data_IF_094392947328
#
_entry.id   IF_094392947328
#
_cell.length_a   1.000
_cell.length_b   1.000
_cell.length_c   1.000
_cell.angle_alpha   90.00
_cell.angle_beta   90.00
_cell.angle_gamma   90.00
#
_symmetry.space_group_name_H-M   'P 1'
#
loop_
_entity.id
_entity.type
_entity.pdbx_description
1 polymer ?
#
# COMPACT_ATOMS: atom_id res chain seq x y z
N UNK A 1 -29.89 -9.10 -9.99
CA UNK A 1 -28.77 -8.12 -9.93
C UNK A 1 -27.82 -8.75 -8.92
N UNK A 2 -26.05 -8.48 -9.10
CA UNK A 2 -25.38 -9.19 -8.21
C UNK A 2 -25.02 -8.11 -7.26
N UNK A 3 -24.64 -8.87 -5.71
CA UNK A 3 -24.51 -8.04 -4.94
C UNK A 3 -23.34 -6.67 -4.24
N UNK A 4 -23.67 -5.59 -4.19
CA UNK A 4 -22.36 -4.42 -4.19
C UNK A 4 -21.42 -5.00 -3.41
N UNK A 5 -19.87 -5.25 -4.58
CA UNK A 5 -18.75 -5.45 -4.10
C UNK A 5 -18.38 -3.90 -3.65
N UNK A 6 -17.94 -4.10 -2.16
CA UNK A 6 -17.27 -2.93 -1.48
C UNK A 6 -15.98 -2.84 -2.11
N UNK A 7 -15.26 -1.47 -2.52
CA UNK A 7 -14.26 -1.03 -3.09
C UNK A 7 -13.03 -1.38 -1.98
N UNK A 8 -11.90 -1.69 -2.86
CA UNK A 8 -11.54 -1.89 -4.31
C UNK A 8 -11.99 -3.42 -4.27
N UNK A 9 -12.61 -3.94 -4.75
CA UNK A 9 -12.83 -5.12 -5.13
C UNK A 9 -13.23 -5.39 -7.07
N UNK A 10 -12.54 -6.74 -7.67
CA UNK A 10 -13.07 -6.80 -8.96
C UNK A 10 -14.25 -6.84 -9.16
N UNK A 11 -15.18 -6.56 -9.67
CA UNK A 11 -16.99 -6.54 -9.78
C UNK A 11 -17.19 -7.53 -10.93
N UNK A 12 -16.31 -8.18 -11.90
CA UNK A 12 -16.64 -8.66 -13.33
C UNK A 12 -14.93 -9.66 -13.31
N UNK A 13 -14.20 -9.98 -12.50
CA UNK A 13 -12.93 -10.54 -12.75
C UNK A 13 -11.91 -10.66 -13.89
N UNK A 14 -12.38 -8.86 -14.56
CA UNK A 14 -11.60 -8.35 -15.40
C UNK A 14 -11.07 -6.70 -14.76
N UNK A 15 -11.77 -6.62 -13.57
CA UNK A 15 -11.06 -5.44 -13.06
C UNK A 15 -10.28 -5.29 -11.81
N UNK A 16 -8.94 -5.19 -12.16
CA UNK A 16 -7.41 -5.38 -11.46
C UNK A 16 -7.83 -4.27 -11.43
N UNK A 17 -8.01 -3.66 -9.64
CA UNK A 17 -8.52 -2.41 -8.45
C UNK A 17 -6.88 -1.94 -9.13
N UNK A 18 -7.56 -0.07 -9.53
CA UNK A 18 -6.37 0.69 -10.24
C UNK A 18 -4.74 0.50 -9.82
N UNK A 19 -3.99 0.17 -11.07
CA UNK A 19 -2.73 0.31 -10.90
C UNK A 19 -2.32 2.06 -11.23
N UNK A 20 -1.62 2.29 -10.27
CA UNK A 20 -1.43 3.86 -10.24
C UNK A 20 -0.46 4.24 -10.95
N UNK A 21 -0.38 4.73 -12.16
CA UNK A 21 0.45 5.29 -13.37
C UNK A 21 1.31 6.48 -13.07
N UNK A 22 2.14 6.82 -13.29
CA UNK A 22 3.43 7.58 -12.58
C UNK A 22 3.31 8.10 -11.09
N UNK A 23 3.14 7.21 -10.20
CA UNK A 23 3.52 6.71 -8.80
C UNK A 23 5.09 6.31 -8.52
N UNK A 24 6.03 7.02 -8.04
CA UNK A 24 7.44 7.00 -7.72
C UNK A 24 7.82 6.73 -6.63
N UNK A 25 8.40 5.53 -6.56
CA UNK A 25 9.23 5.82 -4.84
C UNK A 25 10.28 6.54 -5.39
N UNK A 26 10.69 7.34 -4.25
CA UNK A 26 12.32 7.79 -4.27
C UNK A 26 13.08 7.57 -3.27
N UNK A 27 12.22 7.35 -2.00
CA UNK A 27 13.31 6.78 -0.72
C UNK A 27 12.97 5.64 -0.45
N UNK A 28 13.68 4.53 -0.29
CA UNK A 28 13.58 3.08 0.99
C UNK A 28 14.37 3.81 2.06
N UNK A 29 13.50 3.79 3.40
CA UNK A 29 14.45 4.00 4.16
C UNK A 29 15.44 3.06 4.92
N UNK A 30 15.41 1.86 4.22
CA UNK A 30 16.10 0.77 5.13
C UNK A 30 17.64 0.31 4.80
N UNK A 31 17.41 1.06 3.10
CA UNK A 31 18.36 0.48 2.44
C UNK A 31 18.19 -1.09 1.41
N UNK A 32 17.20 -1.27 2.07
CA UNK A 32 16.57 -2.68 1.32
C UNK A 32 15.68 -2.38 0.83
N UNK A 33 14.91 -3.12 0.09
CA UNK A 33 13.12 -2.84 -0.27
C UNK A 33 12.05 -3.14 0.68
N UNK A 34 12.49 -3.23 1.84
CA UNK A 34 11.92 -3.75 2.84
C UNK A 34 11.36 -2.47 3.71
N UNK A 35 12.08 -1.16 4.17
CA UNK A 35 11.71 -0.33 4.94
C UNK A 35 10.77 0.30 4.14
N UNK A 36 10.02 1.67 5.27
CA UNK A 36 9.19 2.57 4.70
C UNK A 36 9.57 2.94 3.07
N UNK A 37 8.69 3.39 2.33
CA UNK A 37 8.65 4.01 1.17
C UNK A 37 8.00 5.19 0.87
N UNK A 38 8.94 6.35 0.42
CA UNK A 38 8.41 7.72 0.38
C UNK A 38 8.12 7.57 -1.36
N UNK A 39 7.05 7.93 -1.57
CA UNK A 39 6.35 8.60 -2.90
C UNK A 39 5.60 9.72 -2.85
N UNK A 40 5.78 9.97 -4.39
CA UNK A 40 4.92 11.20 -4.63
C UNK A 40 3.56 10.54 -5.13
N UNK A 41 2.79 9.72 -4.69
CA UNK A 41 1.64 9.24 -5.05
C UNK A 41 0.92 10.40 -3.83
N UNK A 42 -0.34 10.92 -4.46
CA UNK A 42 -1.45 11.72 -3.82
C UNK A 42 -2.12 11.25 -3.03
N UNK A 43 -1.90 11.32 -1.72
CA UNK A 43 -2.82 11.18 -0.88
C UNK A 43 -3.23 12.17 0.15
N UNK A 44 -4.69 11.75 0.81
CA UNK A 44 -5.67 12.88 1.41
C UNK A 44 -6.03 12.13 2.69
N UNK A 45 -6.36 12.74 3.65
CA UNK A 45 -6.99 12.37 5.08
C UNK A 45 -8.10 11.18 4.43
N UNK A 46 -8.15 10.16 5.50
CA UNK A 46 -8.99 9.27 5.51
C UNK A 46 -8.63 8.15 4.41
N UNK A 47 -7.62 8.25 3.94
CA UNK A 47 -6.54 6.88 3.14
C UNK A 47 -6.00 6.61 3.89
N UNK A 48 -5.87 6.68 4.92
CA UNK A 48 -4.55 5.95 6.03
C UNK A 48 -5.07 4.58 6.01
N UNK A 49 -4.08 3.51 6.33
CA UNK A 49 -4.30 2.22 6.03
C UNK A 49 -5.01 1.72 4.24
N UNK A 50 -4.87 2.55 3.23
CA UNK A 50 -5.00 1.94 1.86
C UNK A 50 -3.37 1.42 1.33
N UNK A 51 -3.99 0.46 0.63
CA UNK A 51 -2.63 0.08 0.11
C UNK A 51 -2.32 0.51 -1.26
N UNK A 52 -0.54 1.06 -1.53
CA UNK A 52 0.19 0.72 -2.72
C UNK A 52 0.24 -0.87 -3.33
N UNK A 53 -0.14 -0.82 -4.85
CA UNK A 53 0.42 -2.37 -5.98
C UNK A 53 1.45 -2.17 -6.30
N UNK A 54 2.18 -3.05 -6.54
CA UNK A 54 3.25 -3.05 -7.47
C UNK A 54 2.60 -4.38 -8.86
N UNK A 55 2.79 -3.94 -10.14
CA UNK A 55 2.79 -4.98 -11.18
C UNK A 55 3.76 -5.76 -11.11
N UNK A 56 3.68 -6.76 -10.71
CA UNK A 56 4.73 -7.53 -11.40
C UNK A 56 5.02 -9.35 -11.88
N UNK A 57 5.69 -9.45 -12.74
CA UNK A 57 4.77 -10.91 -13.66
C UNK A 57 3.82 -11.02 -13.90
N UNK A 58 3.18 -10.18 -14.09
CA UNK A 58 1.74 -9.94 -14.47
C UNK A 58 0.57 -10.36 -13.19
N UNK A 59 1.04 -10.33 -12.50
CA UNK A 59 0.54 -10.24 -10.86
C UNK A 59 0.53 -8.76 -10.21
N UNK A 60 -0.71 -8.35 -9.61
CA UNK A 60 -0.85 -7.31 -8.50
C UNK A 60 -0.58 -7.80 -7.08
N UNK A 61 0.77 -7.38 -6.52
CA UNK A 61 1.33 -7.65 -5.19
C UNK A 61 0.95 -6.15 -4.07
N UNK A 62 0.45 -6.59 -2.95
CA UNK A 62 0.40 -5.02 -2.14
C UNK A 62 2.11 -4.99 -1.68
N UNK A 63 2.55 -4.04 -1.61
CA UNK A 63 3.68 -3.59 -1.84
C UNK A 63 3.80 -2.77 -0.46
N UNK A 64 2.84 -1.84 0.07
CA UNK A 64 2.43 -1.60 1.65
C UNK A 64 1.38 -0.37 1.79
N UNK A 65 1.29 -0.06 2.92
CA UNK A 65 0.20 0.91 3.38
C UNK A 65 0.61 2.10 3.83
N UNK A 66 -0.51 2.90 3.57
CA UNK A 66 -0.66 4.53 3.83
C UNK A 66 -0.02 4.70 5.42
N UNK A 67 0.68 5.30 5.74
CA UNK A 67 0.90 5.41 7.15
C UNK A 67 1.13 7.13 7.62
N UNK A 68 1.84 7.41 6.53
CA UNK A 68 1.62 9.42 6.72
C UNK A 68 1.50 9.88 5.44
N UNK A 69 1.05 11.09 5.12
CA UNK A 69 1.12 12.15 4.24
C UNK A 69 0.89 13.50 4.44
N UNK A 70 2.19 14.01 3.50
CA UNK A 70 2.00 15.32 4.19
C UNK A 70 1.94 16.38 2.73
N UNK A 71 2.06 17.47 2.09
CA UNK A 71 1.71 18.43 0.91
C UNK A 71 3.25 17.84 -0.34
N UNK A 72 4.37 17.15 0.69
CA UNK A 72 5.40 17.10 -0.50
C UNK A 72 5.32 15.38 -0.55
N UNK A 73 4.82 14.46 0.32
CA UNK A 73 5.25 13.14 -0.08
C UNK A 73 4.00 12.15 0.80
N UNK A 74 4.23 10.80 0.45
CA UNK A 74 3.56 9.97 0.98
C UNK A 74 4.15 8.55 1.26
N UNK A 75 4.14 8.56 2.79
CA UNK A 75 4.88 7.40 3.11
C UNK A 75 4.28 6.05 3.52
N UNK A 76 4.33 5.48 3.17
CA UNK A 76 4.09 4.22 2.93
C UNK A 76 4.90 3.05 4.38
N UNK A 77 4.18 1.95 4.79
CA UNK A 77 4.75 1.04 5.49
C UNK A 77 4.89 -0.04 4.97
N UNK A 78 6.06 -0.68 4.69
CA UNK A 78 6.27 -1.56 3.71
C UNK A 78 7.14 -2.82 4.20
N UNK A 79 7.44 -3.74 3.83
CA UNK A 79 8.22 -4.88 3.75
C UNK A 79 8.43 -5.83 5.08
N UNK A 80 9.55 -6.03 5.76
CA UNK A 80 9.75 -6.84 6.69
C UNK A 80 9.54 -5.83 7.92
N UNK A 81 10.12 -4.54 8.31
CA UNK A 81 9.41 -3.49 8.85
C UNK A 81 8.27 -3.85 9.48
N UNK A 82 7.21 -3.12 8.28
CA UNK A 82 5.66 -3.38 8.47
C UNK A 82 5.00 -4.74 9.33
N UNK A 83 5.46 -6.02 8.60
CA UNK A 83 5.59 -7.45 9.11
C UNK A 83 5.74 -7.35 10.72
N UNK A 84 7.30 -7.09 10.98
CA UNK A 84 7.75 -7.39 12.09
C UNK A 84 7.18 -6.72 13.23
N UNK A 85 6.49 -4.99 13.22
CA UNK A 85 5.46 -4.31 13.72
C UNK A 85 3.93 -4.99 13.92
N UNK A 86 3.64 -5.33 12.46
CA UNK A 86 2.38 -6.27 12.50
C UNK A 86 2.82 -8.07 14.21
N UNK A 87 3.82 -8.49 13.75
CA UNK A 87 3.73 -9.21 14.51
C UNK A 87 3.63 -9.02 16.23
N UNK A 88 4.83 -7.68 16.20
CA UNK A 88 4.95 -7.51 17.77
C UNK A 88 3.60 -7.07 18.20
N UNK A 89 2.45 -6.27 17.54
CA UNK A 89 1.61 -5.99 17.95
C UNK A 89 0.51 -7.25 18.01
N UNK A 90 0.01 -8.35 17.65
CA UNK A 90 0.04 -9.25 17.76
C UNK A 90 0.19 -10.17 18.94
N UNK A 91 1.78 -9.78 19.24
CA UNK A 91 2.02 -10.40 20.70
C UNK A 91 1.84 -9.41 21.57
N UNK A 92 1.85 -8.20 21.97
CA UNK A 92 1.03 -7.42 22.89
C UNK A 92 -0.33 -6.81 23.21
N UNK A 93 -1.46 -7.22 21.59
CA UNK A 93 -2.29 -7.25 21.68
C UNK A 93 -3.36 -7.95 20.70
N UNK A 94 -3.25 -9.42 21.76
CA UNK A 94 -3.84 -10.29 20.61
C UNK A 94 -5.19 -10.22 20.40
#
# INVERSE_FOLDING_TARGET
>A
MPPSAIWPGDFTGAQRPYGMDGVRIHRAHDGDETGPLDTNADTYGGQSGGSIWLLFAGGMHALGLISRANSEESTFESGTNFVNHVLRARQHFP
#
